data_IF_251283698765
#
_entry.id   IF_251283698765
#
_cell.length_a   1.000
_cell.length_b   1.000
_cell.length_c   1.000
_cell.angle_alpha   90.00
_cell.angle_beta   90.00
_cell.angle_gamma   90.00
#
_symmetry.space_group_name_H-M   'P 1'
#
loop_
_entity.id
_entity.type
_entity.pdbx_description
1 polymer ?
#
# COMPACT_ATOMS: atom_id res chain seq x y z
N UNK A 1 -6.68 1.76 -22.02
CA UNK A 1 -5.50 0.76 -21.80
C UNK A 1 -4.20 1.59 -22.28
N UNK A 2 -3.54 2.24 -22.01
CA UNK A 2 -1.85 2.48 -22.10
C UNK A 2 -0.97 1.22 -22.46
N UNK A 3 -1.14 0.58 -23.58
CA UNK A 3 -0.43 -0.53 -23.75
C UNK A 3 1.42 0.23 -23.89
N UNK A 4 2.10 -0.28 -23.34
CA UNK A 4 3.76 0.20 -23.15
C UNK A 4 3.93 -0.65 -24.03
N UNK A 5 4.02 -0.04 -24.90
CA UNK A 5 4.29 -0.91 -25.90
C UNK A 5 5.78 -0.72 -26.09
N UNK A 6 6.33 -2.00 -26.65
CA UNK A 6 7.77 -2.01 -26.34
C UNK A 6 7.72 -1.98 -28.15
N UNK A 7 8.15 -0.61 -28.03
CA UNK A 7 8.41 -0.25 -29.85
C UNK A 7 9.82 -0.71 -30.12
N UNK A 8 9.75 -1.22 -31.54
CA UNK A 8 10.95 -1.28 -32.07
C UNK A 8 11.73 0.07 -32.44
N UNK A 9 12.79 -0.11 -32.11
CA UNK A 9 14.12 0.86 -32.29
C UNK A 9 13.81 1.50 -33.61
N UNK A 10 13.58 3.25 -33.63
CA UNK A 10 13.27 3.66 -34.50
C UNK A 10 11.54 4.27 -34.54
N UNK A 11 11.06 3.28 -33.74
CA UNK A 11 9.97 4.10 -33.92
C UNK A 11 9.32 5.07 -32.65
N UNK A 12 8.71 5.89 -33.05
CA UNK A 12 8.64 6.93 -32.66
C UNK A 12 8.19 6.81 -30.86
N UNK A 13 8.26 7.64 -29.89
CA UNK A 13 7.52 7.19 -28.79
C UNK A 13 6.80 8.07 -28.36
N UNK A 14 5.73 7.72 -28.13
CA UNK A 14 4.22 8.76 -27.96
C UNK A 14 4.62 9.03 -26.16
N UNK A 15 4.19 10.00 -25.56
CA UNK A 15 3.76 10.80 -24.68
C UNK A 15 2.63 10.73 -24.83
N UNK A 16 1.55 9.47 -24.25
CA UNK A 16 -0.14 9.78 -24.31
C UNK A 16 -0.19 10.49 -23.13
N UNK A 17 -1.04 11.95 -23.61
CA UNK A 17 -2.42 11.84 -22.77
C UNK A 17 -3.43 12.08 -23.27
N UNK A 18 -4.28 11.45 -22.47
CA UNK A 18 -6.00 10.78 -22.82
C UNK A 18 -6.43 10.89 -24.05
N UNK A 19 -6.09 10.23 -24.95
CA UNK A 19 -6.65 10.04 -26.18
C UNK A 19 -5.48 11.24 -26.94
N UNK A 20 -4.11 11.73 -27.23
CA UNK A 20 -3.68 12.18 -28.15
C UNK A 20 -2.23 12.14 -27.76
N UNK A 21 -1.39 11.69 -28.49
CA UNK A 21 0.16 11.79 -28.21
C UNK A 21 0.43 13.73 -28.08
N UNK A 22 0.82 14.09 -26.94
CA UNK A 22 1.21 15.38 -26.93
C UNK A 22 2.59 15.66 -27.46
N UNK A 23 3.46 14.66 -27.69
CA UNK A 23 4.76 14.56 -28.37
C UNK A 23 5.08 13.17 -28.51
N UNK A 24 6.73 13.24 -29.52
CA UNK A 24 7.01 12.12 -29.66
C UNK A 24 8.12 12.07 -29.94
N UNK A 25 9.18 11.15 -29.36
CA UNK A 25 10.50 11.21 -29.86
C UNK A 25 11.13 9.84 -30.87
N UNK A 26 11.91 10.35 -31.44
CA UNK A 26 13.05 8.54 -32.10
C UNK A 26 13.96 8.53 -31.40
N UNK A 27 13.99 7.48 -30.96
CA UNK A 27 15.30 6.38 -30.30
C UNK A 27 16.07 6.11 -31.62
N UNK A 28 17.39 5.98 -31.46
CA UNK A 28 18.33 5.57 -31.83
C UNK A 28 18.28 4.47 -32.38
N UNK A 29 18.48 4.17 -33.73
CA UNK A 29 18.46 2.76 -34.48
C UNK A 29 19.42 1.99 -33.84
N UNK A 30 19.40 0.85 -33.58
CA UNK A 30 20.14 -0.42 -33.35
C UNK A 30 21.52 0.31 -32.95
N UNK A 31 21.56 1.06 -31.44
CA UNK A 31 22.77 1.56 -30.83
C UNK A 31 22.53 0.65 -29.48
N UNK A 32 23.74 -0.43 -29.19
CA UNK A 32 23.84 -1.01 -27.65
C UNK A 32 24.67 0.60 -26.97
N UNK A 33 24.44 1.66 -27.24
CA UNK A 33 25.49 2.85 -26.48
C UNK A 33 24.09 3.03 -25.47
N UNK A 34 23.81 2.68 -24.06
CA UNK A 34 22.62 2.89 -23.34
C UNK A 34 23.04 4.57 -23.32
N UNK A 35 24.00 5.57 -22.64
CA UNK A 35 24.02 6.37 -22.65
C UNK A 35 22.84 7.55 -23.40
N UNK A 36 23.13 7.09 -25.02
CA UNK A 36 22.58 7.65 -25.91
C UNK A 36 21.23 7.29 -26.17
N UNK A 37 20.77 6.07 -25.78
CA UNK A 37 19.39 6.00 -25.03
C UNK A 37 18.85 6.60 -24.34
N UNK A 38 19.86 6.74 -23.15
CA UNK A 38 19.36 7.49 -21.99
C UNK A 38 19.53 9.45 -22.42
N UNK A 39 19.79 9.81 -22.65
CA UNK A 39 20.59 10.96 -23.26
C UNK A 39 19.48 11.37 -23.91
N UNK A 40 18.44 10.91 -25.07
CA UNK A 40 17.56 11.00 -25.70
C UNK A 40 16.36 10.66 -25.19
N UNK A 41 16.19 9.57 -23.71
CA UNK A 41 14.93 9.72 -23.19
C UNK A 41 14.89 10.82 -22.03
N UNK A 42 16.17 11.22 -21.86
CA UNK A 42 16.28 12.48 -20.61
C UNK A 42 15.94 13.60 -21.34
N UNK A 43 15.85 13.95 -22.19
CA UNK A 43 16.23 15.13 -23.49
C UNK A 43 14.40 15.34 -23.69
N UNK A 44 14.31 13.99 -24.10
CA UNK A 44 12.42 14.16 -24.49
C UNK A 44 11.75 13.85 -23.21
N UNK A 45 12.05 13.70 -21.94
CA UNK A 45 11.31 13.43 -20.87
C UNK A 45 11.21 15.03 -19.80
N UNK A 46 12.66 15.97 -20.17
CA UNK A 46 12.62 17.45 -19.51
C UNK A 46 12.42 18.01 -20.45
N UNK A 47 13.17 18.38 -21.69
CA UNK A 47 13.42 19.89 -22.58
C UNK A 47 12.26 19.21 -23.51
N UNK A 48 11.14 18.10 -23.26
CA UNK A 48 10.34 18.43 -25.05
C UNK A 48 8.64 18.60 -24.04
N UNK A 49 9.04 17.18 -22.64
CA UNK A 49 7.21 17.06 -22.47
C UNK A 49 7.75 18.16 -21.13
N UNK A 50 8.63 18.90 -20.84
CA UNK A 50 8.44 19.58 -19.96
C UNK A 50 8.63 19.05 -18.46
N UNK A 51 8.61 17.60 -18.15
CA UNK A 51 8.25 16.84 -16.98
C UNK A 51 9.67 17.61 -15.78
N UNK A 52 8.61 17.36 -14.44
CA UNK A 52 9.25 18.27 -13.54
C UNK A 52 10.20 17.00 -12.54
N UNK A 53 11.10 17.26 -12.53
CA UNK A 53 11.64 15.52 -11.39
C UNK A 53 11.28 15.79 -10.22
N UNK A 54 9.96 15.97 -9.99
CA UNK A 54 9.59 15.88 -8.25
C UNK A 54 9.00 15.23 -8.08
N UNK A 55 9.30 14.12 -8.38
CA UNK A 55 8.34 12.73 -7.94
C UNK A 55 9.76 11.83 -7.10
N UNK A 56 9.15 11.76 -5.72
CA UNK A 56 10.35 11.01 -4.87
C UNK A 56 9.70 10.31 -3.82
N UNK A 57 10.45 9.00 -3.01
CA UNK A 57 9.29 8.61 -2.50
C UNK A 57 9.12 9.56 -0.71
N UNK A 58 10.29 10.59 -0.47
CA UNK A 58 9.87 11.50 0.56
C UNK A 58 8.62 12.46 0.38
N UNK A 59 9.02 13.15 -0.99
CA UNK A 59 7.54 13.58 -1.25
C UNK A 59 6.15 13.16 -1.27
N UNK A 60 6.22 11.80 -2.03
CA UNK A 60 4.90 11.09 -2.00
C UNK A 60 5.17 10.85 -0.35
N UNK A 61 5.74 10.06 0.57
CA UNK A 61 5.31 10.31 1.73
C UNK A 61 4.68 11.62 2.59
N UNK A 62 4.85 12.46 2.07
CA UNK A 62 4.64 13.66 2.82
C UNK A 62 3.52 14.13 1.94
N UNK A 63 2.98 14.19 0.61
CA UNK A 63 1.69 14.28 0.21
C UNK A 63 0.58 13.76 0.80
N UNK A 64 0.98 12.39 0.78
CA UNK A 64 0.11 11.06 1.81
C UNK A 64 -0.09 11.53 3.16
N UNK A 65 0.78 12.17 3.90
CA UNK A 65 0.95 12.67 5.30
C UNK A 65 -0.43 13.07 5.16
N UNK A 66 -0.19 14.66 4.34
CA UNK A 66 -1.06 15.62 3.96
C UNK A 66 -2.91 15.18 3.65
N UNK A 67 -2.47 14.66 2.77
CA UNK A 67 -3.78 14.30 2.01
C UNK A 67 -4.53 13.47 3.41
N UNK A 68 -3.92 12.32 4.11
CA UNK A 68 -5.00 11.66 4.94
C UNK A 68 -5.29 12.96 6.64
N UNK A 69 -4.37 14.10 6.66
CA UNK A 69 -5.06 14.59 8.06
C UNK A 69 -5.88 15.42 7.28
N UNK A 70 -6.02 16.00 5.52
CA UNK A 70 -7.38 16.53 5.17
C UNK A 70 -8.63 15.59 5.19
N UNK A 71 -8.82 14.57 5.01
CA UNK A 71 -9.15 13.73 4.83
C UNK A 71 -10.25 13.40 6.18
N UNK A 72 -9.19 12.84 7.20
CA UNK A 72 -9.20 12.16 8.53
C UNK A 72 -10.07 13.56 8.92
N UNK A 73 -9.55 14.95 9.07
CA UNK A 73 -9.91 15.88 10.01
C UNK A 73 -9.67 15.90 11.58
N UNK A 74 -10.94 15.48 12.37
CA UNK A 74 -11.22 15.51 13.95
C UNK A 74 -11.81 14.19 14.25
N UNK A 75 -11.76 13.41 13.19
CA UNK A 75 -12.45 11.72 13.84
C UNK A 75 -10.94 10.93 13.47
N UNK A 76 -11.69 9.60 14.38
CA UNK A 76 -10.47 8.83 14.54
C UNK A 76 -10.87 7.88 13.46
N UNK A 77 -9.38 7.15 13.62
CA UNK A 77 -9.67 5.98 12.27
C UNK A 77 -9.31 4.86 12.85
N UNK A 78 -9.76 3.47 12.48
CA UNK A 78 -9.57 2.42 13.21
C UNK A 78 -8.73 1.39 12.04
N UNK A 79 -7.64 1.27 12.15
CA UNK A 79 -7.07 0.00 11.17
C UNK A 79 -7.18 -1.09 11.87
N UNK A 80 -7.41 -2.42 11.06
CA UNK A 80 -7.17 -3.49 11.01
C UNK A 80 -5.53 -4.03 10.89
N UNK A 81 -5.00 -3.88 11.99
CA UNK A 81 -3.45 -4.46 11.91
C UNK A 81 -3.29 -5.74 11.66
N UNK A 82 -2.78 -6.52 10.64
CA UNK A 82 -2.53 -7.96 10.72
C UNK A 82 -1.15 -8.41 10.78
N UNK A 83 0.05 -7.44 11.08
CA UNK A 83 0.92 -8.00 11.21
C UNK A 83 1.97 -7.86 10.09
N UNK A 84 1.46 -8.01 8.79
CA UNK A 84 2.01 -7.85 7.72
C UNK A 84 2.61 -6.52 6.83
N UNK A 85 3.38 -6.68 5.97
CA UNK A 85 4.60 -5.55 5.82
C UNK A 85 3.30 -4.36 5.07
N UNK A 86 1.94 -4.45 4.24
CA UNK A 86 1.56 -3.47 4.06
C UNK A 86 0.46 -2.57 4.91
N UNK A 87 0.10 -3.60 6.02
CA UNK A 87 -0.79 -3.12 7.27
C UNK A 87 0.00 -2.27 7.90
N UNK A 88 1.15 -2.72 8.33
CA UNK A 88 2.56 -2.07 8.75
C UNK A 88 2.76 -1.02 8.30
N UNK A 89 3.06 -0.42 7.18
CA UNK A 89 3.46 0.58 6.35
C UNK A 89 1.93 1.59 6.17
N UNK A 90 1.01 1.24 6.38
CA UNK A 90 -0.12 1.97 6.56
C UNK A 90 -0.35 2.22 7.87
N UNK A 91 -0.04 1.52 8.60
CA UNK A 91 -0.08 2.01 10.52
C UNK A 91 0.86 3.47 10.42
N UNK A 92 2.23 3.42 10.19
CA UNK A 92 3.12 4.08 10.15
C UNK A 92 2.75 4.87 9.82
N UNK A 93 2.38 5.27 8.43
CA UNK A 93 1.73 6.83 7.88
C UNK A 93 0.68 7.63 9.01
N UNK A 94 0.10 6.37 8.85
CA UNK A 94 -1.55 7.26 9.65
C UNK A 94 -0.50 7.18 11.36
N UNK A 95 0.22 7.09 11.53
CA UNK A 95 0.41 7.41 13.00
C UNK A 95 1.38 8.80 12.67
N UNK A 96 1.85 8.80 11.64
CA UNK A 96 3.09 10.38 11.56
C UNK A 96 1.84 10.98 11.25
N UNK A 97 0.52 10.87 10.16
CA UNK A 97 -0.24 11.91 9.62
C UNK A 97 -1.47 12.50 10.90
N UNK A 98 -1.92 11.04 12.05
CA UNK A 98 -2.91 11.32 12.86
C UNK A 98 -2.54 11.30 14.10
N UNK A 99 -1.44 10.49 14.63
CA UNK A 99 -0.95 10.48 15.83
C UNK A 99 -2.11 9.40 16.59
N UNK A 100 -2.69 10.14 17.35
CA UNK A 100 -3.55 9.83 18.83
C UNK A 100 -4.67 9.41 18.26
N UNK A 101 -5.32 10.03 17.11
CA UNK A 101 -6.67 9.41 16.19
C UNK A 101 -6.85 8.59 15.60
N UNK A 102 -5.70 7.82 15.29
CA UNK A 102 -5.39 6.20 15.09
C UNK A 102 -5.46 5.42 16.36
N UNK A 103 -6.64 4.38 15.86
CA UNK A 103 -6.57 3.15 16.81
C UNK A 103 -6.35 1.35 16.02
N UNK A 104 -5.49 1.38 16.27
CA UNK A 104 -5.29 0.16 16.18
C UNK A 104 -5.56 -1.03 16.91
N UNK A 105 -6.38 -2.14 15.63
CA UNK A 105 -6.68 -3.30 16.29
C UNK A 105 -6.25 -4.81 15.49
N UNK A 106 -5.89 -5.05 15.99
CA UNK A 106 -4.86 -6.36 16.21
C UNK A 106 -5.50 -7.74 16.91
N UNK A 107 -6.07 -8.55 15.78
CA UNK A 107 -7.10 -9.90 16.14
C UNK A 107 -6.46 -11.08 15.96
N UNK A 108 -5.68 -11.51 17.14
CA UNK A 108 -5.28 -12.97 17.51
C UNK A 108 -6.57 -14.01 16.97
N UNK A 109 -6.20 -14.68 15.88
CA UNK A 109 -7.66 -15.57 15.14
C UNK A 109 -6.99 -17.04 15.80
N UNK A 110 -5.72 -17.35 16.45
CA UNK A 110 -5.33 -19.17 16.37
C UNK A 110 -4.80 -19.10 15.76
N UNK A 111 -4.46 -18.78 14.28
CA UNK A 111 -4.03 -19.57 13.12
C UNK A 111 -2.85 -18.13 12.50
N UNK A 112 -2.48 -17.68 13.70
CA UNK A 112 -0.90 -17.02 13.20
C UNK A 112 0.21 -17.80 13.70
N UNK A 113 1.09 -17.65 13.25
CA UNK A 113 2.92 -18.19 13.15
C UNK A 113 2.88 -17.91 14.74
N UNK A 114 3.34 -18.66 15.42
CA UNK A 114 4.33 -18.81 16.66
C UNK A 114 5.42 -17.10 16.92
N UNK A 115 4.40 -16.37 17.95
CA UNK A 115 5.01 -15.30 18.54
C UNK A 115 4.57 -13.93 17.18
N UNK A 116 3.74 -14.07 16.08
CA UNK A 116 3.55 -13.29 15.43
C UNK A 116 2.67 -11.96 16.14
N UNK A 117 1.90 -12.18 16.82
CA UNK A 117 0.95 -11.85 17.46
C UNK A 117 1.82 -10.71 18.84
N UNK A 118 2.85 -11.29 19.34
CA UNK A 118 3.63 -10.82 20.31
C UNK A 118 4.72 -9.92 19.49
N UNK A 119 4.75 -10.24 18.08
CA UNK A 119 5.95 -9.25 17.73
C UNK A 119 4.93 -8.01 17.63
N UNK A 120 4.12 -8.21 16.64
CA UNK A 120 2.66 -6.64 16.62
C UNK A 120 3.03 -6.40 17.80
N UNK A 121 2.41 -6.61 18.47
CA UNK A 121 2.29 -6.19 20.43
C UNK A 121 3.64 -5.08 20.72
N UNK A 122 4.58 -5.91 20.20
CA UNK A 122 6.05 -5.33 20.94
C UNK A 122 6.14 -3.98 20.11
N UNK A 123 6.33 -4.16 18.55
CA UNK A 123 6.79 -2.93 17.72
C UNK A 123 5.70 -1.72 17.80
N UNK A 124 4.23 -2.44 17.87
CA UNK A 124 3.38 -1.32 17.43
C UNK A 124 2.43 -0.51 18.90
N UNK A 125 2.75 -1.05 19.90
CA UNK A 125 2.28 -0.32 21.40
C UNK A 125 3.58 -0.43 22.37
N UNK A 126 4.50 -1.04 22.46
CA UNK A 126 5.83 -0.55 23.07
C UNK A 126 6.92 0.06 21.87
N UNK A 127 7.07 -0.13 21.05
CA UNK A 127 8.25 0.70 20.63
C UNK A 127 7.79 2.08 19.86
N UNK A 128 6.18 1.71 19.25
CA UNK A 128 6.11 2.80 18.38
C UNK A 128 4.57 3.50 19.27
N UNK A 129 4.69 3.29 20.20
CA UNK A 129 3.33 3.66 21.15
C UNK A 129 2.37 4.06 20.49
N UNK A 130 1.71 3.03 19.37
CA UNK A 130 0.79 3.41 18.70
C UNK A 130 -0.82 2.83 19.92
N UNK A 131 -1.84 3.63 19.77
CA UNK A 131 -3.06 3.26 20.40
C UNK A 131 -3.46 1.84 19.67
N UNK A 132 -2.75 0.70 20.25
CA UNK A 132 -3.13 -1.02 19.81
C UNK A 132 -4.13 -1.65 20.45
N UNK A 133 -5.41 -1.69 20.14
CA UNK A 133 -6.24 -2.56 20.70
C UNK A 133 -6.03 -4.58 20.48
N UNK A 134 -5.38 -5.01 21.26
CA UNK A 134 -4.79 -5.93 21.23
C UNK A 134 -6.22 -7.32 21.37
N UNK A 135 -6.89 -7.77 20.54
CA UNK A 135 -8.18 -8.75 20.93
C UNK A 135 -8.07 -10.64 20.57
N UNK A 136 -7.92 -11.01 21.70
CA UNK A 136 -7.78 -13.09 21.66
C UNK A 136 -8.96 -13.64 20.92
N UNK A 137 -8.78 -13.58 20.25
CA UNK A 137 -10.36 -14.15 19.61
C UNK A 137 -10.16 -15.76 19.09
N UNK A 138 -9.10 -15.84 19.72
CA UNK A 138 -8.74 -17.81 19.12
C UNK A 138 -10.26 -18.50 19.62
N UNK A 139 -10.17 -18.80 20.46
CA UNK A 139 -11.72 -19.71 20.73
C UNK A 139 -12.45 -19.66 19.57
N UNK A 140 -13.04 -18.06 19.51
CA UNK A 140 -13.85 -17.96 18.66
C UNK A 140 -14.06 -18.62 17.33
N UNK A 141 -12.93 -17.77 16.56
CA UNK A 141 -12.42 -18.56 15.48
C UNK A 141 -12.64 -20.03 15.47
N UNK A 142 -11.76 -20.81 16.09
CA UNK A 142 -11.49 -22.07 16.07
C UNK A 142 -12.96 -23.06 16.64
N UNK A 143 -13.60 -22.48 17.14
CA UNK A 143 -14.93 -22.84 17.25
C UNK A 143 -15.48 -23.22 16.01
N UNK A 144 -15.81 -21.93 15.28
CA UNK A 144 -16.57 -22.06 14.09
C UNK A 144 -15.73 -22.71 13.11
N UNK A 145 -14.58 -22.39 13.06
CA UNK A 145 -13.47 -23.41 12.42
C UNK A 145 -13.55 -25.40 12.16
N UNK A 146 -14.47 -25.78 13.18
CA UNK A 146 -14.75 -26.75 14.26
C UNK A 146 -15.09 -28.00 12.94
N UNK A 147 -14.88 -29.04 12.60
CA UNK A 147 -16.05 -29.95 11.47
C UNK A 147 -15.90 -28.82 10.09
N UNK A 148 -15.18 -28.25 9.83
CA UNK A 148 -15.23 -27.42 8.28
C UNK A 148 -14.06 -27.74 7.68
N UNK A 149 -14.54 -28.48 6.45
CA UNK A 149 -13.55 -29.52 5.43
C UNK A 149 -12.91 -28.53 4.65
N UNK A 150 -14.07 -27.68 3.87
CA UNK A 150 -13.99 -27.20 2.75
C UNK A 150 -13.14 -25.81 2.90
N UNK A 151 -12.01 -25.53 1.74
CA UNK A 151 -11.48 -24.25 2.39
C UNK A 151 -12.45 -22.91 2.10
N UNK A 152 -13.42 -22.97 1.03
CA UNK A 152 -13.97 -21.53 0.64
C UNK A 152 -14.88 -20.92 1.70
N UNK A 153 -14.97 -21.93 2.45
CA UNK A 153 -15.95 -22.10 3.55
C UNK A 153 -15.45 -21.53 4.48
N UNK A 154 -14.25 -22.24 4.61
CA UNK A 154 -13.30 -21.76 6.00
C UNK A 154 -12.96 -20.08 5.80
N UNK A 155 -12.79 -19.78 4.29
CA UNK A 155 -12.24 -18.92 4.08
C UNK A 155 -13.69 -17.22 4.43
N UNK A 156 -14.74 -17.88 4.39
CA UNK A 156 -16.00 -17.29 4.35
C UNK A 156 -16.14 -16.89 6.05
N UNK A 157 -16.07 -17.82 6.94
CA UNK A 157 -16.40 -17.70 7.92
C UNK A 157 -14.66 -17.10 8.95
N UNK A 158 -13.71 -16.98 8.39
CA UNK A 158 -12.89 -15.98 9.31
C UNK A 158 -13.20 -15.06 8.43
N UNK A 159 -13.49 -14.55 7.29
CA UNK A 159 -13.64 -13.22 6.86
C UNK A 159 -14.43 -12.65 7.64
N UNK A 160 -15.73 -13.24 7.68
CA UNK A 160 -17.29 -12.82 8.10
C UNK A 160 -16.60 -12.36 10.18
N UNK A 161 -16.11 -13.39 10.34
CA UNK A 161 -15.81 -13.21 12.01
C UNK A 161 -14.90 -12.16 12.23
N UNK A 162 -13.83 -11.85 11.65
CA UNK A 162 -13.03 -10.76 11.23
C UNK A 162 -13.90 -9.11 11.25
N UNK A 163 -14.83 -9.00 10.58
CA UNK A 163 -16.03 -8.27 10.17
C UNK A 163 -16.61 -7.66 11.64
N UNK A 164 -16.84 -9.16 12.13
CA UNK A 164 -17.90 -8.72 13.79
C UNK A 164 -17.11 -8.34 14.63
N UNK A 165 -15.61 -8.69 14.72
CA UNK A 165 -14.82 -8.40 15.72
C UNK A 165 -14.77 -7.12 15.44
N UNK A 166 -14.14 -6.76 14.46
CA UNK A 166 -14.10 -4.91 14.12
C UNK A 166 -15.15 -4.37 13.94
N UNK A 167 -16.09 -4.69 14.18
CA UNK A 167 -17.52 -3.67 14.65
C UNK A 167 -18.17 -3.94 16.05
N UNK A 168 -17.05 -5.07 16.59
CA UNK A 168 -17.41 -4.74 18.04
C UNK A 168 -16.40 -3.58 18.93
N UNK A 169 -15.43 -3.23 18.71
CA UNK A 169 -14.09 -2.59 18.33
C UNK A 169 -14.26 -1.40 18.39
N UNK A 170 -15.37 -0.74 17.28
CA UNK A 170 -15.44 0.30 16.33
C UNK A 170 -16.51 1.32 17.36
#
# INVERSE_FOLDING_TARGET
DVNPGIYEMGTPVMAAGHDKALCEVKLPEFTDDVEAIKGAVKSFVFDTCKAEANWNMTNFVNDQIELVKRQVGDKKVLLALSGGVDSSVVAALLLKAIGDKLVCVHVNHGLMRKGESEDVVEVFKNQLNANLVYVDATDRFLNKLADVEDPEQKRKIIGGEFIRVFEEEA
#
